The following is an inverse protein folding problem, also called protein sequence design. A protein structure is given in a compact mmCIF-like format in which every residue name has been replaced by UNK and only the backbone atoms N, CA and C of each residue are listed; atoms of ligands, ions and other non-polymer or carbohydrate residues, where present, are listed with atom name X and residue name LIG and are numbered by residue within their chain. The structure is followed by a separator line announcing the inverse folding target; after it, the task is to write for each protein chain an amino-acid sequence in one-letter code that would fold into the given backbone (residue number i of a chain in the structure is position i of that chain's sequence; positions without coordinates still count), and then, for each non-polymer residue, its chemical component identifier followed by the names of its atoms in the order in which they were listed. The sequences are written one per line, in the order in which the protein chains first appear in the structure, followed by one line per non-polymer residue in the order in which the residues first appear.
data_IF_524265874436
#
_entry.id   IF_524265874436
#
_cell.length_a   1.000
_cell.length_b   1.000
_cell.length_c   1.000
_cell.angle_alpha   90.00
_cell.angle_beta   90.00
_cell.angle_gamma   90.00
#
_symmetry.space_group_name_H-M   'P 1'
#
loop_
_entity.id
_entity.type
_entity.pdbx_description
1 polymer ?
#
# COMPACT_ATOMS: atom_id res chain seq x y z
N UNK A 1 -11.24 -11.50 17.14
CA UNK A 1 -11.02 -10.43 17.12
C UNK A 1 -10.53 -9.83 15.49
N UNK A 2 -11.14 -8.68 15.03
CA UNK A 2 -11.08 -8.43 13.35
C UNK A 2 -9.97 -6.86 14.18
N UNK A 3 -8.54 -7.70 13.26
CA UNK A 3 -7.28 -7.07 13.23
C UNK A 3 -7.40 -5.11 12.99
N UNK A 4 -6.70 -4.61 13.25
CA UNK A 4 -6.78 -3.18 12.67
C UNK A 4 -5.59 -2.59 11.82
N UNK A 5 -5.96 -2.44 10.87
CA UNK A 5 -4.91 -2.49 9.60
C UNK A 5 -4.85 -0.87 9.48
N UNK A 6 -3.59 -0.34 9.09
CA UNK A 6 -2.75 1.05 8.75
C UNK A 6 -2.67 0.87 7.38
N UNK A 7 -3.06 1.73 6.56
CA UNK A 7 -2.56 1.40 5.80
C UNK A 7 -1.77 2.80 4.98
N UNK A 8 -0.65 2.62 4.29
CA UNK A 8 -0.07 3.64 4.06
C UNK A 8 0.07 4.19 2.51
N UNK A 9 -0.47 5.26 2.34
CA UNK A 9 -0.55 5.51 0.78
C UNK A 9 0.66 6.83 0.58
N UNK A 10 2.16 6.56 0.18
CA UNK A 10 3.22 7.40 -0.29
C UNK A 10 3.19 8.14 -1.41
N UNK A 11 2.86 9.39 -1.41
CA UNK A 11 2.69 10.13 -2.19
C UNK A 11 3.95 11.16 -2.98
N UNK A 12 4.38 11.26 -4.10
CA UNK A 12 5.46 12.06 -4.38
C UNK A 12 5.01 12.71 -5.50
N UNK A 13 4.75 14.03 -5.68
CA UNK A 13 4.32 14.52 -6.89
C UNK A 13 3.30 14.09 -7.58
N UNK A 14 2.40 13.45 -7.03
CA UNK A 14 1.56 12.25 -7.71
C UNK A 14 0.42 13.32 -8.39
N UNK A 15 -0.69 13.13 -9.27
CA UNK A 15 -1.40 13.75 -9.56
C UNK A 15 -2.27 13.85 -9.02
N UNK A 16 -3.30 14.89 -8.53
CA UNK A 16 -4.21 14.84 -7.37
C UNK A 16 -5.12 14.23 -7.81
N UNK A 17 -5.81 13.85 -9.57
CA UNK A 17 -6.63 13.11 -9.88
C UNK A 17 -6.50 11.44 -9.42
N UNK A 18 -5.30 11.11 -10.23
CA UNK A 18 -4.94 9.71 -9.95
C UNK A 18 -4.78 9.47 -8.48
N UNK A 19 -4.34 10.53 -7.37
CA UNK A 19 -4.50 9.40 -5.51
C UNK A 19 -6.07 9.52 -5.30
N UNK A 20 -6.57 11.25 -6.01
CA UNK A 20 -8.02 11.02 -5.62
C UNK A 20 -8.75 9.57 -6.28
N UNK A 21 -8.62 9.17 -6.86
CA UNK A 21 -8.81 7.60 -7.43
C UNK A 21 -8.55 6.71 -6.56
N UNK A 22 -7.88 6.60 -6.23
CA UNK A 22 -7.12 5.41 -4.97
C UNK A 22 -7.28 5.72 -3.59
N UNK A 23 -7.56 6.84 -3.41
CA UNK A 23 -8.53 7.56 -1.87
C UNK A 23 -9.68 6.85 -2.19
N UNK A 24 -10.72 7.09 -3.05
CA UNK A 24 -12.01 6.68 -3.44
C UNK A 24 -12.66 5.49 -2.96
N UNK A 25 -11.10 4.38 -3.47
CA UNK A 25 -11.15 2.87 -3.66
C UNK A 25 -11.18 2.53 -2.05
N UNK A 26 -9.91 3.14 -1.70
CA UNK A 26 -9.89 2.97 0.10
C UNK A 26 -11.01 3.34 0.90
N UNK A 27 -11.90 4.21 0.42
CA UNK A 27 -12.96 4.37 1.20
C UNK A 27 -14.14 3.73 1.15
N UNK A 28 -14.32 2.99 0.15
CA UNK A 28 -15.68 1.62 -0.07
C UNK A 28 -14.71 0.49 0.22
N UNK A 29 -13.63 -0.28 0.88
CA UNK A 29 -13.15 -0.85 1.70
C UNK A 29 -14.39 -1.44 2.61
N UNK A 30 -14.64 -2.87 1.98
CA UNK A 30 -15.68 -3.90 3.16
C UNK A 30 -14.93 -4.61 4.36
N UNK A 31 -14.55 -3.14 5.01
CA UNK A 31 -13.77 -3.68 6.27
C UNK A 31 -13.57 -2.50 7.43
N UNK A 32 -14.19 -2.85 8.83
CA UNK A 32 -14.90 -2.21 9.81
C UNK A 32 -13.30 -1.83 10.35
N UNK A 33 -12.20 -1.44 10.66
CA UNK A 33 -10.92 -1.55 11.67
C UNK A 33 -9.90 -0.94 10.75
N UNK A 34 -10.03 -0.22 9.85
CA UNK A 34 -8.68 0.56 9.35
C UNK A 34 -8.46 1.84 9.42
N UNK A 35 -7.80 2.50 9.24
CA UNK A 35 -7.17 3.87 8.83
C UNK A 35 -6.15 4.01 7.51
N UNK A 36 -6.49 5.14 7.21
CA UNK A 36 -5.41 5.51 5.77
C UNK A 36 -4.70 6.55 6.23
N UNK A 37 -3.49 6.49 6.33
CA UNK A 37 -2.22 7.79 5.88
C UNK A 37 -1.81 8.09 4.95
N UNK A 38 -2.59 9.08 4.27
CA UNK A 38 -1.86 9.51 2.97
C UNK A 38 -0.92 10.67 3.39
N UNK A 39 0.24 10.36 2.75
CA UNK A 39 1.49 10.36 2.86
C UNK A 39 2.29 11.42 1.97
N UNK A 40 1.86 13.04 1.90
CA UNK A 40 2.27 13.67 0.94
C UNK A 40 4.29 13.49 1.62
N UNK A 41 5.30 13.28 0.42
CA UNK A 41 6.69 13.45 0.52
C UNK A 41 6.62 14.67 -0.04
N UNK A 42 8.06 15.18 0.43
CA UNK A 42 9.14 16.31 -0.16
C UNK A 42 8.06 17.18 -1.35
N UNK A 43 7.20 17.26 -1.31
CA UNK A 43 6.13 17.86 -1.94
C UNK A 43 5.43 19.06 -1.69
N UNK A 44 6.50 20.44 -2.16
CA UNK A 44 6.23 21.66 -1.49
C UNK A 44 4.98 22.68 -2.73
N UNK A 45 4.94 22.29 -3.67
CA UNK A 45 3.79 22.62 -4.65
C UNK A 45 2.12 22.18 -4.04
N UNK A 46 1.31 23.71 -3.78
CA UNK A 46 0.10 23.03 -3.22
C UNK A 46 -0.89 22.57 -4.04
N UNK A 47 -0.50 22.99 -5.55
CA UNK A 47 -1.30 22.25 -6.66
C UNK A 47 -1.33 20.75 -6.46
N UNK A 48 -0.42 19.83 -5.80
CA UNK A 48 0.12 18.10 -5.63
C UNK A 48 -0.91 17.86 -4.33
N UNK A 49 -0.85 18.68 -3.30
CA UNK A 49 -1.17 18.43 -2.14
C UNK A 49 -2.46 18.73 -1.64
N UNK A 50 -2.76 20.06 -1.79
CA UNK A 50 -3.61 21.20 -1.32
C UNK A 50 -5.25 20.63 -1.77
N UNK A 51 -5.74 19.73 -3.09
CA UNK A 51 -6.49 19.50 -3.55
C UNK A 51 -6.82 18.07 -2.47
N UNK A 52 -5.92 17.06 -2.38
CA UNK A 52 -5.82 15.83 -1.33
C UNK A 52 -6.00 16.15 -0.19
N UNK A 53 -5.44 16.87 0.81
CA UNK A 53 -5.75 16.92 1.92
C UNK A 53 -7.77 16.89 2.26
N UNK A 54 -7.77 18.44 1.48
CA UNK A 54 -9.26 18.79 1.46
C UNK A 54 -10.59 17.36 1.26
N UNK A 55 -9.78 16.67 0.31
CA UNK A 55 -10.61 15.01 -0.24
C UNK A 55 -10.34 14.22 1.55
N UNK A 56 -9.01 14.76 1.99
CA UNK A 56 -9.08 13.12 2.85
C UNK A 56 -10.27 13.93 4.04
N UNK A 57 -10.26 15.32 4.16
CA UNK A 57 -10.95 16.07 5.19
C UNK A 57 -12.42 15.50 4.99
N UNK A 58 -13.18 15.58 3.50
CA UNK A 58 -14.04 14.64 3.17
C UNK A 58 -14.72 13.67 2.98
N UNK A 59 -13.57 12.58 3.01
CA UNK A 59 -13.58 11.08 3.71
C UNK A 59 -14.00 10.90 4.76
N UNK A 60 -13.49 11.79 5.89
CA UNK A 60 -13.45 11.27 7.11
C UNK A 60 -12.55 11.23 7.68
N UNK A 61 -12.50 10.80 9.37
CA UNK A 61 -11.94 10.36 10.43
C UNK A 61 -10.90 9.56 10.23
N UNK A 62 -11.25 8.54 9.02
CA UNK A 62 -10.20 7.65 8.66
C UNK A 62 -9.01 7.54 8.31
N UNK A 63 -9.12 8.75 7.41
CA UNK A 63 -7.98 9.67 6.52
C UNK A 63 -7.70 10.36 7.33
N UNK A 64 -6.32 10.02 7.50
CA UNK A 64 -5.13 11.17 8.13
C UNK A 64 -4.35 11.89 6.87
N UNK A 65 -4.38 12.90 6.68
CA UNK A 65 -3.83 13.43 5.78
C UNK A 65 -2.24 13.55 6.69
N UNK A 66 -0.89 13.70 5.62
CA UNK A 66 0.26 14.15 5.84
C UNK A 66 1.09 14.76 5.19
N UNK A 67 1.88 16.08 5.19
CA UNK A 67 2.47 16.55 4.28
C UNK A 67 4.23 16.83 4.98
N UNK A 68 4.85 15.65 4.85
CA UNK A 68 6.28 15.69 4.95
C UNK A 68 7.11 16.15 4.72
N UNK A 69 8.48 16.28 5.03
CA UNK A 69 9.98 16.63 4.45
C UNK A 69 10.73 15.25 5.51
N UNK A 70 11.19 14.69 4.27
CA UNK A 70 12.00 13.19 4.77
C UNK A 70 13.18 12.95 3.75
N UNK A 71 14.26 12.20 4.68
CA UNK A 71 15.06 11.69 3.42
C UNK A 71 14.51 9.96 3.57
N UNK A 72 15.71 9.26 2.00
CA UNK A 72 15.36 7.86 2.39
C UNK A 72 13.61 7.72 1.28
N UNK A 73 13.81 8.55 0.27
CA UNK A 73 12.17 8.39 -0.69
C UNK A 73 11.31 7.69 -0.28
N UNK A 74 10.58 6.63 -0.83
CA UNK A 74 9.61 6.10 -0.30
C UNK A 74 9.71 5.28 0.43
N UNK A 75 10.63 4.86 1.28
CA UNK A 75 10.77 4.28 2.36
C UNK A 75 10.78 5.20 3.64
N UNK A 76 11.67 6.03 3.43
CA UNK A 76 11.62 7.66 4.58
C UNK A 76 10.52 7.61 4.76
N UNK A 77 9.46 8.01 3.65
CA UNK A 77 7.68 8.82 3.96
C UNK A 77 7.37 7.62 4.94
N UNK A 78 7.58 5.90 4.44
CA UNK A 78 6.77 5.02 5.21
C UNK A 78 7.04 4.84 6.44
N UNK A 79 8.60 5.07 6.82
CA UNK A 79 9.01 4.87 8.05
C UNK A 79 8.65 5.69 8.63
N UNK A 80 8.83 7.36 8.69
CA UNK A 80 8.17 8.39 9.13
C UNK A 80 6.69 8.33 9.31
N UNK A 81 5.52 7.18 8.39
CA UNK A 81 4.40 7.01 8.98
C UNK A 81 4.24 6.22 9.77
N UNK A 82 4.83 5.42 10.39
CA UNK A 82 4.94 4.37 11.28
C UNK A 82 5.30 4.90 12.67
N UNK A 83 5.31 6.06 13.09
CA UNK A 83 5.34 6.92 13.86
C UNK A 83 3.71 7.66 14.38
N UNK A 84 3.09 7.55 13.05
CA UNK A 84 1.52 8.29 12.96
C UNK A 84 0.33 7.53 12.89
N UNK A 85 1.51 6.00 13.08
CA UNK A 85 0.31 4.63 12.82
C UNK A 85 -0.29 4.32 14.35
N UNK A 86 -2.07 3.99 14.30
CA UNK A 86 -2.51 3.92 14.81
C UNK A 86 -2.47 3.06 16.02
N UNK A 87 -1.87 3.31 17.05
CA UNK A 87 -1.70 2.24 18.44
C UNK A 87 -2.16 1.03 18.72
N UNK A 88 -3.61 0.83 18.09
CA UNK A 88 -4.43 -0.83 17.27
C UNK A 88 -3.87 -1.52 16.33
N UNK A 89 -3.06 -0.59 15.55
CA UNK A 89 -2.93 -1.61 14.38
C UNK A 89 -2.16 -2.83 14.74
N UNK A 90 -2.59 -3.73 14.17
CA UNK A 90 -1.67 -5.14 14.03
C UNK A 90 -0.77 -5.29 12.48
N UNK A 91 -1.50 -4.82 11.51
CA UNK A 91 -1.19 -5.14 10.27
C UNK A 91 -0.87 -3.48 9.53
N UNK A 92 0.43 -3.66 8.78
CA UNK A 92 0.52 -2.39 8.02
C UNK A 92 0.87 -2.80 6.35
N UNK A 93 -0.34 -1.55 5.69
CA UNK A 93 -1.07 -2.57 4.78
C UNK A 93 0.05 -1.35 3.44
N UNK A 94 0.82 -1.66 2.78
CA UNK A 94 1.17 -0.53 1.91
C UNK A 94 0.52 -0.14 0.32
N UNK A 95 0.25 0.77 -0.21
CA UNK A 95 -0.28 0.90 -1.91
C UNK A 95 0.47 2.11 -2.15
N UNK A 96 0.16 1.95 -3.55
CA UNK A 96 0.72 3.26 -4.10
C UNK A 96 0.18 4.23 -4.52
N UNK A 97 0.44 5.37 -4.91
CA UNK A 97 -0.57 6.24 -5.14
C UNK A 97 -1.18 6.29 -6.13
N UNK A 98 -0.95 6.00 -7.53
CA UNK A 98 -1.70 5.49 -8.61
C UNK A 98 -2.67 3.66 -8.28
N UNK A 99 -2.86 3.35 -7.70
CA UNK A 99 -3.46 1.93 -7.71
C UNK A 99 -4.78 1.70 -7.12
N UNK A 100 -5.68 1.38 -7.67
CA UNK A 100 -7.52 0.92 -7.21
C UNK A 100 -7.31 -0.42 -7.06
N UNK A 101 -7.81 -0.20 -5.55
CA UNK A 101 -8.19 -1.92 -4.67
C UNK A 101 -9.48 -2.32 -5.19
N UNK A 102 -9.91 -3.46 -5.09
CA UNK A 102 -11.19 -4.23 -4.84
C UNK A 102 -12.12 -3.95 -3.15
N UNK A 103 -13.14 -3.52 -3.57
CA UNK A 103 -13.60 -3.70 -1.84
C UNK A 103 -13.38 -4.87 -0.81
N UNK A 104 -13.56 -5.84 -0.64
CA UNK A 104 -12.99 -6.89 -0.31
C UNK A 104 -11.30 -7.21 -0.30
N UNK A 105 -10.85 -6.27 -0.68
CA UNK A 105 -9.18 -6.54 -0.27
C UNK A 105 -8.69 -6.84 0.92
N UNK A 106 -8.83 -6.38 1.79
CA UNK A 106 -8.67 -6.50 3.23
C UNK A 106 -9.19 -7.84 3.99
N UNK A 107 -10.91 -7.86 3.75
CA UNK A 107 -11.65 -8.62 4.34
C UNK A 107 -11.21 -10.25 4.03
N UNK A 108 -10.60 -10.43 2.53
CA UNK A 108 -10.31 -11.48 1.86
C UNK A 108 -8.56 -12.06 2.21
N UNK A 109 -7.90 -10.76 2.78
CA UNK A 109 -6.69 -11.20 3.25
C UNK A 109 -5.86 -11.18 4.43
N UNK A 110 -6.77 -10.11 5.16
CA UNK A 110 -6.26 -10.48 6.56
C UNK A 110 -6.68 -11.49 7.29
N UNK A 111 -7.32 -12.17 7.24
CA UNK A 111 -7.08 -13.88 7.84
C UNK A 111 -6.30 -14.44 7.60
N UNK A 112 -5.80 -14.49 6.61
CA UNK A 112 -4.28 -15.46 6.22
C UNK A 112 -3.34 -14.75 7.45
N UNK A 113 -3.10 -14.12 8.27
CA UNK A 113 -2.29 -13.44 9.36
C UNK A 113 -2.92 -13.94 10.90
N UNK A 114 -4.19 -15.01 10.22
CA UNK A 114 -4.63 -15.79 11.69
C UNK A 114 -3.41 -16.49 12.14
N UNK A 115 -2.67 -17.41 10.85
CA UNK A 115 -0.94 -17.97 10.76
C UNK A 115 -0.02 -16.81 11.65
N UNK A 116 0.27 -17.11 13.06
CA UNK A 116 1.28 -16.43 13.73
C UNK A 116 2.68 -16.71 13.03
N UNK A 117 2.35 -17.61 11.69
CA UNK A 117 3.64 -17.67 10.97
C UNK A 117 3.49 -16.47 9.60
N UNK A 118 2.78 -16.03 9.52
CA UNK A 118 2.53 -15.30 8.43
C UNK A 118 3.21 -13.71 8.96
N UNK A 119 4.07 -13.38 8.19
CA UNK A 119 4.81 -12.25 8.61
C UNK A 119 4.12 -11.20 7.08
N UNK A 120 4.08 -11.93 5.81
CA UNK A 120 3.52 -11.00 4.66
C UNK A 120 2.62 -11.22 4.10
N UNK A 121 1.49 -10.83 3.42
CA UNK A 121 1.23 -10.82 2.61
C UNK A 121 1.00 -9.90 1.14
N UNK A 122 1.34 -10.41 -0.26
CA UNK A 122 1.22 -9.78 -1.44
C UNK A 122 0.12 -10.22 -2.12
N UNK A 123 -0.89 -9.25 -2.52
CA UNK A 123 -2.17 -9.37 -3.49
C UNK A 123 -1.23 -8.88 -5.15
N UNK A 124 -2.01 -9.90 -5.63
CA UNK A 124 -1.54 -9.97 -7.03
C UNK A 124 -2.13 -8.53 -7.96
N UNK A 125 -1.00 -8.41 -8.80
CA UNK A 125 -1.27 -6.67 -9.55
C UNK A 125 -2.07 -7.09 -10.92
N UNK A 126 -2.84 -6.32 -11.06
CA UNK A 126 -3.25 -6.32 -12.82
C UNK A 126 -3.15 -4.91 -13.25
N UNK A 127 -3.20 -4.59 -14.54
CA UNK A 127 -3.29 -3.11 -15.29
C UNK A 127 -4.58 -3.25 -16.14
N UNK A 128 -5.30 -2.02 -15.25
CA UNK A 128 -7.13 -1.38 -15.50
C UNK A 128 -7.13 -1.91 -17.14
N UNK A 129 -5.90 -1.06 -18.01
CA UNK A 129 -6.21 -0.78 -19.04
C UNK A 129 -5.88 -2.08 -19.90
N UNK A 130 -5.86 -3.56 -19.53
CA UNK A 130 -4.95 -4.67 -20.10
C UNK A 130 -5.82 -4.98 -21.46
N UNK A 131 -7.25 -4.28 -21.40
CA UNK A 131 -7.66 -4.93 -22.75
C UNK A 131 -8.01 -3.75 -23.73
N UNK A 132 -7.31 -2.30 -23.64
CA UNK A 132 -7.42 -1.30 -24.73
C UNK A 132 -6.55 -1.92 -25.67
N UNK A 133 -6.03 -2.64 -26.17
CA UNK A 133 -4.70 -3.10 -26.83
C UNK A 133 -3.99 -4.37 -26.75
N UNK A 134 -3.53 -4.97 -28.23
CA UNK A 134 -2.86 -6.14 -27.80
C UNK A 134 -1.81 -6.16 -27.07
N UNK A 135 -0.69 -4.99 -27.33
CA UNK A 135 0.37 -4.70 -26.42
C UNK A 135 -0.20 -4.99 -24.51
N UNK A 136 -0.87 -3.81 -24.34
CA UNK A 136 -1.25 -3.69 -23.01
C UNK A 136 -1.82 -5.37 -22.32
N UNK A 137 -2.70 -5.98 -23.10
CA UNK A 137 -2.98 -7.61 -23.32
C UNK A 137 -1.57 -7.87 -23.12
N UNK A 138 -0.92 -8.12 -23.83
CA UNK A 138 0.57 -8.91 -23.48
C UNK A 138 1.24 -8.85 -22.23
N UNK A 139 1.66 -7.49 -22.43
CA UNK A 139 1.90 -7.10 -20.83
C UNK A 139 1.14 -7.58 -19.58
N UNK A 140 -0.15 -7.36 -19.65
CA UNK A 140 -1.10 -7.59 -18.62
C UNK A 140 -0.61 -9.58 -18.38
N UNK A 141 -0.45 -10.40 -19.24
CA UNK A 141 -0.21 -11.60 -19.33
C UNK A 141 1.19 -12.07 -19.07
N UNK A 142 1.67 -11.05 -19.33
CA UNK A 142 3.30 -11.05 -18.36
C UNK A 142 3.18 -11.09 -17.12
N UNK A 143 2.31 -10.21 -16.40
CA UNK A 143 1.70 -10.24 -15.27
C UNK A 143 1.12 -11.34 -13.89
N UNK A 144 0.39 -11.97 -15.29
CA UNK A 144 -0.33 -13.31 -14.91
C UNK A 144 0.37 -14.50 -15.07
N UNK A 145 1.19 -14.36 -15.60
CA UNK A 145 2.30 -15.17 -15.29
C UNK A 145 3.12 -15.50 -14.16
N UNK A 146 3.64 -14.12 -14.08
CA UNK A 146 4.55 -13.68 -12.68
C UNK A 146 4.03 -14.28 -11.43
N UNK A 147 2.61 -13.16 -11.52
CA UNK A 147 1.85 -13.60 -10.19
C UNK A 147 0.87 -15.13 -10.09
N UNK A 148 0.53 -15.73 -10.92
CA UNK A 148 -0.45 -16.90 -10.82
C UNK A 148 0.54 -18.04 -10.95
N UNK A 149 1.60 -17.98 -11.18
CA UNK A 149 2.57 -19.24 -11.37
C UNK A 149 3.77 -18.85 -10.57
N UNK A 150 4.55 -17.83 -10.89
CA UNK A 150 5.47 -17.95 -10.08
C UNK A 150 5.70 -17.19 -9.02
N UNK A 151 5.05 -16.67 -8.09
CA UNK A 151 5.00 -15.93 -7.13
C UNK A 151 4.17 -17.26 -6.30
N UNK A 152 3.32 -18.39 -6.74
CA UNK A 152 2.77 -19.61 -5.81
C UNK A 152 3.74 -20.71 -5.79
N UNK A 153 4.58 -20.47 -6.64
CA UNK A 153 5.81 -21.74 -6.46
C UNK A 153 6.88 -21.05 -5.69
N UNK A 154 7.14 -19.50 -5.48
CA UNK A 154 7.85 -18.83 -4.33
C UNK A 154 7.53 -18.78 -2.72
N UNK A 155 5.31 -18.48 -2.95
CA UNK A 155 4.95 -18.96 -2.23
C UNK A 155 5.57 -20.11 -1.09
N UNK A 156 5.05 -21.45 -1.70
CA UNK A 156 5.41 -22.78 -0.86
C UNK A 156 6.78 -22.77 -0.65
N UNK A 157 7.70 -22.10 -1.16
CA UNK A 157 8.65 -22.11 -0.52
C UNK A 157 9.63 -21.08 0.38
N UNK A 158 8.57 -20.10 0.87
CA UNK A 158 8.77 -18.84 1.82
C UNK A 158 9.58 -18.32 1.19
N UNK A 159 9.90 -17.72 -0.12
CA UNK A 159 10.24 -16.86 -0.79
C UNK A 159 10.04 -15.81 -1.59
N UNK A 160 8.49 -15.92 -1.53
CA UNK A 160 8.16 -14.66 -1.97
C UNK A 160 8.76 -13.16 -2.48
N UNK A 161 8.76 -12.33 -3.30
CA UNK A 161 9.49 -11.07 -3.44
C UNK A 161 8.30 -10.01 -3.56
N UNK A 162 8.42 -9.25 -2.55
CA UNK A 162 7.77 -8.49 -2.27
C UNK A 162 7.49 -7.02 -3.19
N UNK A 163 6.45 -6.91 -3.44
CA UNK A 163 6.35 -6.00 -4.26
C UNK A 163 6.02 -4.39 -3.38
N UNK A 164 6.46 -3.07 -3.81
CA UNK A 164 6.27 -2.06 -2.79
C UNK A 164 5.01 -1.92 -2.95
N UNK A 165 3.87 -2.04 -3.37
CA UNK A 165 2.78 -1.94 -3.44
C UNK A 165 1.74 -3.46 -3.46
N UNK A 166 0.36 -3.03 -2.74
CA UNK A 166 -0.64 -3.98 -2.70
C UNK A 166 0.29 -5.00 -1.13
N UNK A 167 1.16 -4.93 -0.94
CA UNK A 167 1.58 -5.78 0.69
C UNK A 167 0.62 -5.08 1.75
N UNK A 168 1.01 -6.57 2.40
CA UNK A 168 0.55 -6.58 4.09
C UNK A 168 1.55 -6.88 4.45
N UNK A 169 2.02 -6.64 6.02
CA UNK A 169 3.31 -6.62 6.99
C UNK A 169 2.11 -6.64 8.16
N UNK A 170 3.14 -7.75 8.76
CA UNK A 170 2.10 -7.42 10.76
C UNK A 170 2.94 -6.84 11.01
N UNK A 171 2.73 -5.96 11.65
CA UNK A 171 3.27 -4.35 12.77
C UNK A 171 4.84 -5.10 13.45
N UNK A 172 4.15 -6.02 14.12
CA UNK A 172 5.10 -6.45 15.09
C UNK A 172 6.59 -7.21 14.12
N UNK A 173 6.11 -8.07 13.29
CA UNK A 173 7.83 -8.42 12.15
C UNK A 173 8.15 -7.00 11.55
N UNK A 174 7.92 -6.17 10.89
CA UNK A 174 7.93 -4.85 10.79
C UNK A 174 9.06 -4.11 11.73
N UNK A 175 8.58 -4.08 12.78
CA UNK A 175 9.18 -3.44 14.35
C UNK A 175 10.42 -3.88 14.20
N UNK A 176 10.69 -5.95 14.06
CA UNK A 176 11.34 -6.71 14.56
C UNK A 176 12.60 -6.41 13.53
N UNK A 177 12.89 -5.88 12.33
CA UNK A 177 13.52 -5.65 11.59
C UNK A 177 14.18 -4.22 11.20
N UNK A 178 13.62 -3.57 12.49
CA UNK A 178 13.74 -2.14 12.91
C UNK A 178 12.77 -1.04 11.20
N UNK A 179 12.14 -1.10 11.04
CA UNK A 179 11.11 -0.60 9.44
C UNK A 179 11.52 -1.17 8.21
N UNK A 180 11.09 0.21 7.60
CA UNK A 180 11.81 -0.06 6.01
C UNK A 180 12.97 0.14 5.14
N UNK A 181 13.89 -0.54 4.88
CA UNK A 181 15.01 0.03 4.54
C UNK A 181 15.04 0.85 3.52
N UNK A 182 16.12 1.74 3.85
CA UNK A 182 16.34 3.29 3.51
C UNK A 182 17.93 3.53 2.97
N UNK A 183 18.51 2.99 2.45
CA UNK A 183 20.10 2.28 2.32
C UNK A 183 20.08 1.92 0.76
N UNK A 184 18.95 1.44 0.04
CA UNK A 184 18.64 1.40 -1.22
C UNK A 184 17.58 1.90 -1.60
N UNK A 185 17.08 2.63 -2.85
CA UNK A 185 16.44 2.86 -3.47
C UNK A 185 15.02 2.68 -3.72
N UNK A 186 14.76 1.03 -3.78
CA UNK A 186 13.85 -0.28 -3.60
C UNK A 186 13.73 -0.27 -2.55
N UNK A 187 13.47 -0.09 -1.71
CA UNK A 187 12.61 -0.20 -0.61
C UNK A 187 12.32 -1.87 -0.20
N UNK A 188 11.36 -2.73 -1.33
CA UNK A 188 10.63 -3.51 -1.58
C UNK A 188 11.67 -4.79 -1.88
N UNK A 189 13.11 -4.70 -2.48
CA UNK A 189 14.03 -5.34 -2.82
C UNK A 189 14.73 -6.01 -1.75
N UNK A 190 15.05 -5.57 -0.19
CA UNK A 190 15.49 -6.24 0.56
C UNK A 190 14.88 -7.64 1.97
#
# INVERSE_FOLDING_TARGET
NIPFVSIHVPAYKEQPHVLAETLQALSRLNYPNYEVLVIINNTSEEYYWKPIEKLCQELGDKFVFMNITCTGFKAGALNAALDYTNKKAEIIAVIDADYVVESPWLIDLVPLFDDPKVAIVQAPQDHRDGNESIIKAAMNAEYAGFFDIGMIDRNEENAIVVHGTMVMVRLSSMMEVGGWGTDTIVEDSE
#
